data_IF_674372185602
#
_entry.id   IF_674372185602
#
_cell.length_a   1.000
_cell.length_b   1.000
_cell.length_c   1.000
_cell.angle_alpha   90.00
_cell.angle_beta   90.00
_cell.angle_gamma   90.00
#
_symmetry.space_group_name_H-M   'P 1'
#
loop_
_entity.id
_entity.type
_entity.pdbx_description
1 polymer ?
#
# COMPACT_ATOMS: atom_id res chain seq x y z
N UNK A 1 -18.51 9.73 -18.13
CA UNK A 1 -18.98 10.40 -17.32
C UNK A 1 -18.38 11.72 -16.03
N UNK A 2 -19.23 13.09 -17.22
CA UNK A 2 -18.82 14.10 -16.46
C UNK A 2 -19.55 14.26 -14.98
N UNK A 3 -19.10 14.62 -13.77
CA UNK A 3 -19.76 15.11 -12.69
C UNK A 3 -19.85 16.38 -12.54
N UNK A 4 -21.22 16.67 -12.91
CA UNK A 4 -21.63 18.21 -12.88
C UNK A 4 -21.46 18.54 -11.00
N UNK A 5 -20.59 19.12 -11.29
CA UNK A 5 -20.04 19.54 -9.66
C UNK A 5 -20.90 20.68 -9.69
N UNK A 6 -22.12 21.02 -9.27
CA UNK A 6 -22.72 22.75 -8.75
C UNK A 6 -21.72 23.81 -8.13
N UNK A 7 -21.66 24.56 -8.53
CA UNK A 7 -20.60 25.40 -8.00
C UNK A 7 -20.67 25.64 -7.09
N UNK A 8 -19.47 25.73 -6.16
CA UNK A 8 -19.64 26.11 -4.75
C UNK A 8 -20.38 26.95 -4.73
N UNK A 9 -21.39 27.28 -2.81
CA UNK A 9 -21.84 28.24 -2.79
C UNK A 9 -21.42 29.75 -2.09
N UNK A 10 -20.87 30.58 -3.05
CA UNK A 10 -20.40 31.89 -2.79
C UNK A 10 -20.85 32.48 -1.53
N UNK A 11 -22.49 32.22 -1.32
CA UNK A 11 -23.26 33.25 0.41
C UNK A 11 -22.45 32.26 1.27
N UNK A 12 -22.19 30.68 1.12
CA UNK A 12 -21.46 30.15 2.41
C UNK A 12 -20.08 30.32 2.68
N UNK A 13 -19.21 30.43 1.60
CA UNK A 13 -17.79 31.00 1.71
C UNK A 13 -17.43 31.75 2.42
N UNK A 14 -18.62 33.77 2.25
CA UNK A 14 -18.70 34.63 2.57
C UNK A 14 -19.11 33.95 4.16
N UNK A 15 -19.86 33.55 4.43
CA UNK A 15 -20.42 33.41 6.00
C UNK A 15 -19.41 32.35 6.88
N UNK A 16 -18.34 31.89 6.20
CA UNK A 16 -17.89 30.88 6.90
C UNK A 16 -16.47 32.29 7.00
N UNK A 17 -16.09 33.18 6.09
CA UNK A 17 -15.10 33.59 6.00
C UNK A 17 -15.50 35.07 7.31
N UNK A 18 -16.45 35.12 7.52
CA UNK A 18 -16.89 36.20 8.79
C UNK A 18 -17.33 35.79 10.05
N UNK A 19 -17.27 34.25 10.07
CA UNK A 19 -17.35 33.40 11.46
C UNK A 19 -16.38 33.43 11.88
N UNK A 20 -16.02 33.43 13.60
CA UNK A 20 -14.75 32.57 13.34
C UNK A 20 -14.96 31.79 14.45
N UNK A 21 -13.93 30.79 14.44
CA UNK A 21 -14.42 29.32 15.02
C UNK A 21 -14.61 28.46 13.60
N UNK A 22 -14.77 28.55 12.51
CA UNK A 22 -14.97 27.75 11.57
C UNK A 22 -13.99 27.73 10.21
N UNK A 23 -13.91 27.23 8.89
CA UNK A 23 -13.45 26.89 8.20
C UNK A 23 -14.23 26.25 6.68
N UNK A 24 -13.97 26.26 5.76
CA UNK A 24 -14.37 25.52 4.69
C UNK A 24 -13.42 24.13 4.69
N UNK A 25 -13.97 23.04 4.74
CA UNK A 25 -12.78 21.85 4.67
C UNK A 25 -11.81 21.38 3.48
N UNK A 26 -12.46 21.92 2.02
CA UNK A 26 -11.37 22.66 0.89
C UNK A 26 -10.12 23.12 1.20
N UNK A 27 -10.23 24.05 2.38
CA UNK A 27 -8.85 24.89 2.90
C UNK A 27 -8.36 23.90 3.62
N UNK A 28 -8.27 22.83 4.44
CA UNK A 28 -7.45 21.95 5.27
C UNK A 28 -7.07 21.04 4.14
N UNK A 29 -7.51 20.91 3.23
CA UNK A 29 -6.47 19.63 1.80
C UNK A 29 -5.97 20.23 0.75
N UNK A 30 -4.80 19.33 0.33
CA UNK A 30 -3.88 19.90 -0.91
C UNK A 30 -4.07 18.82 -1.57
N UNK A 31 -4.91 18.54 -3.01
CA UNK A 31 -4.10 17.57 -4.03
C UNK A 31 -4.40 18.43 -5.78
N UNK A 32 -3.90 17.24 -5.94
CA UNK A 32 -4.12 17.24 -7.68
C UNK A 32 -5.64 16.86 -8.34
N UNK A 33 -6.35 16.05 -7.60
CA UNK A 33 -7.80 16.15 -7.79
C UNK A 33 -8.50 17.19 -7.62
N UNK A 34 -8.70 18.30 -7.33
CA UNK A 34 -9.25 19.64 -7.00
C UNK A 34 -10.96 19.37 -7.62
N UNK A 35 -11.28 19.07 -8.85
CA UNK A 35 -12.65 18.54 -8.65
C UNK A 35 -13.74 17.44 -7.60
N UNK A 36 -12.50 16.75 -7.64
CA UNK A 36 -12.83 15.31 -6.93
C UNK A 36 -13.61 15.76 -5.15
N UNK A 37 -12.59 16.60 -4.77
CA UNK A 37 -12.58 17.34 -3.29
C UNK A 37 -13.59 18.20 -3.70
N UNK A 38 -13.94 18.92 -4.42
CA UNK A 38 -14.61 20.43 -4.73
C UNK A 38 -16.43 19.35 -4.52
N UNK A 39 -16.77 18.72 -5.26
CA UNK A 39 -17.51 17.40 -4.98
C UNK A 39 -17.67 17.06 -3.84
N UNK A 40 -16.56 16.23 -2.91
CA UNK A 40 -16.99 15.75 -1.47
C UNK A 40 -17.13 16.96 -0.80
N UNK A 41 -16.10 18.03 -1.10
CA UNK A 41 -16.40 18.68 0.41
C UNK A 41 -16.63 20.49 0.25
N UNK A 42 -17.13 20.26 -1.18
CA UNK A 42 -17.28 21.92 -1.75
C UNK A 42 -18.80 23.07 -0.35
N UNK A 43 -19.72 21.93 0.26
CA UNK A 43 -20.36 22.17 1.03
C UNK A 43 -20.01 21.76 2.37
N UNK A 44 -18.82 21.45 2.75
CA UNK A 44 -18.37 20.77 4.45
C UNK A 44 -17.65 21.90 5.32
N UNK A 45 -18.02 22.33 5.84
CA UNK A 45 -17.42 23.14 7.54
C UNK A 45 -17.10 22.19 8.32
N UNK A 46 -15.84 22.77 8.71
CA UNK A 46 -15.26 22.13 10.41
C UNK A 46 -15.32 23.54 10.96
N UNK A 47 -15.66 23.04 12.40
CA UNK A 47 -15.85 23.86 13.44
C UNK A 47 -15.09 23.03 14.50
N UNK A 48 -13.99 23.93 15.38
CA UNK A 48 -13.75 23.56 16.51
C UNK A 48 -14.62 22.70 17.72
N UNK A 49 -15.78 23.41 17.71
CA UNK A 49 -16.66 22.61 19.02
C UNK A 49 -17.73 22.58 18.03
N UNK A 50 -18.90 21.23 18.75
CA UNK A 50 -20.41 21.44 18.21
C UNK A 50 -20.91 22.36 18.86
N UNK A 51 -20.85 23.39 19.66
CA UNK A 51 -21.26 24.22 20.19
C UNK A 51 -21.34 25.84 19.00
N UNK A 52 -19.88 25.80 18.60
CA UNK A 52 -19.43 26.91 17.43
C UNK A 52 -20.44 26.57 16.13
N UNK A 53 -20.03 24.87 16.00
CA UNK A 53 -21.00 24.50 15.00
C UNK A 53 -22.16 24.84 15.04
N UNK A 54 -23.11 24.17 16.04
CA UNK A 54 -24.66 24.76 16.04
C UNK A 54 -24.68 26.06 15.86
N UNK A 55 -24.12 26.83 16.57
CA UNK A 55 -24.41 28.45 16.64
C UNK A 55 -24.47 28.95 15.12
N UNK A 56 -23.53 28.73 14.41
CA UNK A 56 -23.14 29.22 12.96
C UNK A 56 -24.24 28.09 11.98
N UNK A 57 -25.02 27.27 12.23
CA UNK A 57 -25.40 26.45 11.60
C UNK A 57 -26.98 26.54 12.03
N UNK A 58 -27.56 26.86 12.77
CA UNK A 58 -28.97 27.11 13.42
C UNK A 58 -29.28 28.20 13.27
N UNK A 59 -28.38 29.45 13.69
CA UNK A 59 -28.21 30.81 13.32
C UNK A 59 -27.63 31.61 12.94
N UNK A 60 -26.90 31.68 12.38
CA UNK A 60 -25.74 32.62 10.92
C UNK A 60 -26.85 32.17 9.74
N UNK A 61 -26.08 30.47 9.20
CA UNK A 61 -26.66 30.04 8.61
C UNK A 61 -28.10 30.16 7.72
N UNK A 62 -29.05 29.52 8.92
CA UNK A 62 -29.69 28.95 8.66
C UNK A 62 -30.79 30.79 8.76
N UNK A 63 -30.52 32.06 9.38
CA UNK A 63 -31.03 33.61 8.87
C UNK A 63 -30.78 33.89 7.05
N UNK A 64 -29.46 33.44 6.80
CA UNK A 64 -29.74 33.49 5.24
C UNK A 64 -30.40 32.82 4.27
N UNK A 65 -31.01 31.67 5.17
CA UNK A 65 -31.40 30.55 3.73
C UNK A 65 -30.41 29.39 3.35
N UNK A 66 -28.78 29.76 3.86
CA UNK A 66 -28.31 28.82 3.66
C UNK A 66 -28.19 27.35 4.41
N UNK A 67 -27.27 26.83 3.43
CA UNK A 67 -26.75 25.34 4.46
C UNK A 67 -26.00 24.64 4.05
N UNK A 68 -25.35 23.88 4.92
CA UNK A 68 -23.77 23.29 4.80
C UNK A 68 -24.22 21.85 5.43
N UNK A 69 -23.10 20.88 5.15
CA UNK A 69 -22.33 20.15 6.41
C UNK A 69 -21.74 20.58 7.30
N UNK A 70 -21.42 20.25 8.44
CA UNK A 70 -20.54 20.61 9.34
C UNK A 70 -20.24 19.48 9.92
N UNK A 71 -18.88 19.14 10.37
CA UNK A 71 -17.86 18.42 10.95
C UNK A 71 -17.33 19.33 11.54
N UNK A 72 -17.14 18.63 13.37
CA UNK A 72 -16.20 19.44 14.57
C UNK A 72 -14.70 18.40 14.26
N UNK A 73 -14.25 19.23 15.37
CA UNK A 73 -12.92 17.94 15.15
C UNK A 73 -12.91 17.03 16.54
N UNK A 74 -14.06 16.83 16.79
CA UNK A 74 -14.36 16.01 17.94
C UNK A 74 -15.03 14.64 17.20
N UNK A 75 -15.48 14.97 15.56
CA UNK A 75 -16.03 13.81 15.11
C UNK A 75 -17.51 13.71 15.09
N UNK A 76 -18.61 15.20 15.87
CA UNK A 76 -19.92 15.09 16.00
C UNK A 76 -20.33 15.70 14.22
N UNK A 77 -21.15 15.70 13.97
CA UNK A 77 -21.50 15.58 12.41
C UNK A 77 -23.05 16.69 12.37
N UNK A 78 -23.31 17.35 12.03
CA UNK A 78 -24.59 18.33 11.38
C UNK A 78 -24.91 18.03 9.71
N UNK A 79 -25.54 17.18 9.57
CA UNK A 79 -25.94 17.29 8.19
C UNK A 79 -26.77 18.55 7.36
N UNK A 80 -26.94 18.57 6.13
CA UNK A 80 -27.31 19.87 5.45
C UNK A 80 -28.95 19.68 5.81
N UNK A 81 -29.81 18.60 6.47
CA UNK A 81 -31.12 19.23 7.12
C UNK A 81 -31.53 19.18 8.45
N UNK A 82 -29.87 19.49 8.70
CA UNK A 82 -30.31 20.05 10.69
C UNK A 82 -30.03 18.92 11.39
N UNK A 83 -29.23 17.34 10.74
CA UNK A 83 -29.65 16.37 11.71
C UNK A 83 -28.49 16.00 12.06
N UNK A 84 -28.47 15.53 13.72
CA UNK A 84 -26.76 15.86 14.39
C UNK A 84 -26.64 13.91 14.33
N UNK A 85 -25.31 13.95 14.10
CA UNK A 85 -24.88 12.54 14.49
C UNK A 85 -23.60 12.50 15.02
N UNK A 86 -23.28 11.97 16.14
CA UNK A 86 -22.19 11.69 17.15
C UNK A 86 -21.06 10.05 16.99
N UNK A 87 -20.32 10.52 16.14
CA UNK A 87 -19.47 9.60 15.98
C UNK A 87 -18.57 9.28 17.34
N UNK A 88 -18.57 8.28 18.07
CA UNK A 88 -18.31 7.89 19.44
C UNK A 88 -16.87 7.21 19.19
N UNK A 89 -16.52 6.72 18.13
CA UNK A 89 -15.41 5.93 17.44
C UNK A 89 -14.29 7.37 16.99
N UNK A 90 -14.92 8.06 16.15
CA UNK A 90 -14.06 9.19 15.42
C UNK A 90 -13.58 9.79 16.43
N UNK A 91 -14.43 10.15 17.62
CA UNK A 91 -14.08 11.01 19.23
C UNK A 91 -13.37 10.77 19.66
N UNK A 92 -13.29 9.12 20.21
CA UNK A 92 -12.23 8.64 20.65
C UNK A 92 -10.40 8.55 20.16
N UNK A 93 -10.44 8.17 19.19
CA UNK A 93 -9.42 7.68 18.35
C UNK A 93 -8.78 8.46 17.16
N UNK A 94 -9.45 9.73 17.35
CA UNK A 94 -9.30 10.57 16.00
C UNK A 94 -9.40 9.62 14.53
N UNK A 95 -9.92 10.78 13.35
CA UNK A 95 -10.27 10.09 12.09
C UNK A 95 -8.99 9.08 11.68
N UNK A 96 -8.60 7.91 12.32
CA UNK A 96 -7.52 7.07 12.39
C UNK A 96 -7.80 5.81 11.03
N UNK A 97 -9.07 6.72 10.14
CA UNK A 97 -9.23 4.90 9.15
C UNK A 97 -8.12 5.56 7.92
N UNK A 98 -7.10 7.11 8.26
CA UNK A 98 -6.43 7.35 7.01
C UNK A 98 -5.23 7.46 8.21
N UNK A 99 -4.77 7.02 9.45
CA UNK A 99 -3.30 6.77 9.03
C UNK A 99 -2.21 6.45 8.60
N UNK A 100 -2.01 6.99 7.55
CA UNK A 100 -1.32 6.89 6.70
C UNK A 100 0.36 6.52 7.55
N UNK A 101 0.56 6.86 8.62
CA UNK A 101 1.96 6.77 8.95
C UNK A 101 1.91 5.44 9.62
N UNK A 102 1.20 4.83 10.18
CA UNK A 102 0.79 3.20 10.67
C UNK A 102 1.38 2.48 9.47
N UNK A 103 1.03 3.09 8.05
CA UNK A 103 1.40 2.52 6.64
C UNK A 103 2.52 2.35 6.45
N UNK A 104 3.27 3.42 6.51
CA UNK A 104 4.49 3.34 6.30
C UNK A 104 5.99 2.02 6.53
N UNK A 105 5.62 1.92 8.01
CA UNK A 105 6.35 1.15 8.37
C UNK A 105 6.14 -0.23 7.53
N UNK A 106 5.00 -0.76 7.22
CA UNK A 106 4.57 -1.91 6.91
C UNK A 106 4.77 -2.34 4.80
N UNK A 107 4.75 -1.20 4.62
CA UNK A 107 5.47 -0.68 3.00
C UNK A 107 6.35 -1.01 3.24
N UNK A 108 8.07 -0.25 3.68
CA UNK A 108 9.37 -0.79 3.49
C UNK A 108 9.33 -1.93 4.17
N UNK A 109 8.56 -2.27 5.06
CA UNK A 109 8.59 -4.41 5.35
C UNK A 109 8.31 -5.08 4.25
N UNK A 110 7.53 -4.79 3.59
CA UNK A 110 6.96 -5.45 2.64
C UNK A 110 8.39 -5.01 1.63
N UNK A 111 8.62 -3.92 1.20
CA UNK A 111 9.88 -3.60 0.20
C UNK A 111 10.94 -4.18 0.65
N UNK A 112 11.65 -4.89 1.66
CA UNK A 112 12.41 -5.49 2.36
C UNK A 112 12.50 -7.30 1.67
N UNK A 113 11.19 -7.33 2.26
CA UNK A 113 10.74 -8.30 1.57
C UNK A 113 11.01 -9.17 0.19
N UNK A 114 10.52 -8.19 -0.88
CA UNK A 114 10.49 -8.08 -2.17
C UNK A 114 11.53 -8.21 -2.32
N UNK A 115 12.58 -7.05 -2.30
CA UNK A 115 13.65 -7.37 -2.54
C UNK A 115 14.68 -8.58 -2.17
N UNK A 116 14.66 -9.47 -0.93
CA UNK A 116 15.09 -10.42 -0.65
C UNK A 116 14.66 -11.59 -1.65
N UNK A 117 13.22 -11.91 -2.03
CA UNK A 117 12.51 -12.85 -2.81
C UNK A 117 13.18 -12.72 -4.04
N UNK A 118 13.33 -11.22 -4.96
CA UNK A 118 14.12 -10.94 -5.88
C UNK A 118 15.69 -11.73 -6.19
N UNK A 119 16.46 -11.36 -4.84
CA UNK A 119 17.57 -11.90 -4.49
C UNK A 119 17.55 -13.54 -4.48
N UNK A 120 16.59 -13.87 -3.75
CA UNK A 120 16.58 -15.82 -3.85
C UNK A 120 16.40 -16.17 -4.92
N UNK A 121 15.19 -15.58 -5.94
CA UNK A 121 15.10 -15.47 -7.29
C UNK A 121 16.08 -16.33 -8.23
N UNK A 122 17.01 -14.51 -8.26
CA UNK A 122 18.54 -14.62 -9.22
C UNK A 122 19.33 -15.40 -9.03
N UNK A 123 19.69 -15.63 -7.54
CA UNK A 123 20.84 -16.70 -7.03
C UNK A 123 19.90 -18.35 -7.33
N UNK A 124 18.47 -18.11 -7.06
CA UNK A 124 18.27 -20.05 -7.73
C UNK A 124 18.01 -19.98 -9.02
N UNK A 125 17.79 -19.27 -9.99
CA UNK A 125 17.64 -19.23 -11.01
C UNK A 125 19.43 -19.55 -12.07
N UNK A 126 20.48 -18.55 -10.99
CA UNK A 126 21.69 -18.97 -11.38
C UNK A 126 22.63 -20.47 -11.51
N UNK A 127 21.98 -20.63 -10.17
CA UNK A 127 22.69 -22.02 -9.59
C UNK A 127 21.78 -23.11 -10.52
N UNK A 128 20.20 -22.90 -10.82
CA UNK A 128 19.64 -24.18 -11.36
C UNK A 128 19.50 -24.07 -13.27
N UNK A 129 20.28 -24.05 -13.66
CA UNK A 129 19.64 -24.56 -15.30
C UNK A 129 19.56 -26.27 -15.58
N UNK A 130 18.80 -26.62 -15.24
CA UNK A 130 18.63 -28.62 -14.31
C UNK A 130 19.38 -29.21 -15.84
N UNK A 131 19.48 -28.46 -17.51
CA UNK A 131 19.84 -29.51 -18.49
C UNK A 131 21.11 -29.35 -18.47
N UNK A 132 22.23 -28.40 -17.68
CA UNK A 132 23.61 -28.51 -17.41
C UNK A 132 23.78 -29.03 -16.44
N UNK A 133 23.35 -28.99 -15.07
CA UNK A 133 23.75 -30.15 -14.04
C UNK A 133 23.43 -31.65 -14.68
N UNK A 134 22.65 -32.08 -15.17
CA UNK A 134 22.09 -33.26 -16.13
C UNK A 134 22.86 -33.79 -16.80
N UNK A 135 23.78 -32.48 -17.65
CA UNK A 135 24.31 -33.31 -18.78
C UNK A 135 26.09 -33.00 -18.08
N UNK A 136 26.48 -32.47 -17.13
CA UNK A 136 27.46 -32.41 -16.58
C UNK A 136 27.60 -34.34 -15.76
N UNK A 137 26.72 -34.28 -14.98
CA UNK A 137 25.99 -35.67 -14.44
C UNK A 137 26.35 -37.29 -15.12
N UNK A 138 25.70 -37.18 -16.69
CA UNK A 138 25.78 -38.04 -17.58
C UNK A 138 27.43 -37.75 -18.45
N UNK A 139 28.24 -36.25 -18.26
CA UNK A 139 29.52 -36.58 -18.57
C UNK A 139 30.42 -37.46 -17.77
N UNK A 140 30.11 -37.07 -16.61
CA UNK A 140 31.10 -37.68 -15.39
C UNK A 140 30.65 -39.50 -15.05
N UNK A 141 29.44 -39.64 -15.23
CA UNK A 141 29.25 -41.35 -15.33
C UNK A 141 29.97 -41.71 -16.87
N UNK A 142 29.65 -41.27 -17.85
CA UNK A 142 30.54 -41.69 -18.78
C UNK A 142 32.06 -41.79 -18.53
N UNK A 143 32.67 -41.03 -18.28
CA UNK A 143 34.30 -40.88 -17.71
C UNK A 143 34.60 -42.28 -16.72
N UNK A 144 33.50 -41.74 -15.40
CA UNK A 144 33.71 -43.22 -15.26
C UNK A 144 33.66 -44.44 -15.47
N UNK A 145 32.80 -44.97 -15.91
CA UNK A 145 32.67 -46.33 -16.91
C UNK A 145 34.01 -46.60 -17.74
N UNK A 146 34.67 -45.54 -18.17
CA UNK A 146 35.72 -45.31 -19.24
C UNK A 146 36.68 -45.93 -18.31
N UNK A 147 36.85 -45.06 -16.96
CA UNK A 147 38.47 -45.02 -15.91
C UNK A 147 38.25 -46.57 -15.45
N UNK A 148 36.47 -47.45 -15.69
CA UNK A 148 36.62 -48.74 -14.35
C UNK A 148 37.09 -49.90 -15.88
N UNK A 149 36.47 -49.73 -16.77
CA UNK A 149 36.95 -51.08 -18.10
C UNK A 149 38.42 -50.56 -18.42
N UNK A 150 39.38 -49.31 -18.02
CA UNK A 150 40.95 -49.56 -17.71
C UNK A 150 41.47 -50.00 -17.07
N UNK A 151 40.52 -49.76 -16.39
CA UNK A 151 41.39 -50.44 -14.51
C UNK A 151 41.25 -51.79 -14.81
N UNK A 152 39.90 -52.46 -14.92
CA UNK A 152 40.36 -54.00 -15.66
C UNK A 152 41.37 -54.56 -16.60
N UNK A 153 41.35 -53.84 -18.08
CA UNK A 153 42.43 -53.79 -18.70
C UNK A 153 43.62 -54.24 -18.21
N UNK A 154 43.84 -53.07 -17.67
CA UNK A 154 44.64 -53.56 -16.43
C UNK A 154 45.50 -54.35 -15.40
N UNK A 155 44.43 -54.44 -14.93
CA UNK A 155 44.43 -55.98 -14.05
C UNK A 155 44.67 -57.35 -14.09
N UNK A 156 44.27 -57.06 -15.71
CA UNK A 156 43.87 -58.41 -16.67
C UNK A 156 45.35 -58.98 -16.96
N UNK A 157 46.01 -57.30 -17.32
CA UNK A 157 47.37 -57.66 -17.84
C UNK A 157 48.21 -58.04 -17.11
N UNK A 158 48.02 -57.29 -15.59
CA UNK A 158 48.85 -57.92 -14.44
C UNK A 158 48.92 -58.94 -14.08
N UNK A 159 47.87 -59.24 -14.26
CA UNK A 159 47.59 -61.24 -13.93
C UNK A 159 48.08 -62.19 -14.56
N UNK A 160 48.15 -61.86 -15.82
CA UNK A 160 48.46 -62.30 -17.42
C UNK A 160 50.38 -62.48 -17.38
N UNK A 161 50.86 -61.31 -16.95
CA UNK A 161 52.42 -60.96 -16.58
C UNK A 161 52.69 -62.02 -15.37
N UNK A 162 52.12 -61.74 -14.35
CA UNK A 162 52.39 -62.60 -13.30
C UNK A 162 52.49 -64.03 -13.57
N UNK A 163 51.41 -64.39 -14.17
CA UNK A 163 51.54 -65.83 -14.45
C UNK A 163 52.65 -66.24 -15.19
N UNK A 164 52.99 -65.58 -16.41
CA UNK A 164 53.84 -65.67 -16.81
C UNK A 164 55.57 -65.52 -16.53
N UNK A 165 55.67 -64.79 -15.70
CA UNK A 165 56.69 -64.79 -14.56
C UNK A 165 57.24 -66.10 -13.58
N UNK A 166 55.86 -66.59 -13.38
CA UNK A 166 55.93 -67.63 -12.36
C UNK A 166 55.84 -69.25 -13.43
N UNK A 167 55.65 -68.77 -14.36
CA UNK A 167 55.96 -70.81 -15.16
C UNK A 167 57.43 -70.50 -15.95
#
# INVERSE_FOLDING_TARGET
>A
DSLKVAPADRGLHEAVRNYHGVRMALSCVSSQHVRALEFLLGDVVIADTLEEGRHFVFHELRARGLGCRLVTLGGETISRDGNMAVSSEAARDGATRFDFQALGPTRERLEVIDRRLHEIHVRTASVMDPGTAQEEARRLEARLRECERSRERCQADLTLRREELRG
#
